data_IF_201621518873
#
_entry.id   IF_201621518873
#
_cell.length_a   1.000
_cell.length_b   1.000
_cell.length_c   1.000
_cell.angle_alpha   90.00
_cell.angle_beta   90.00
_cell.angle_gamma   90.00
#
_symmetry.space_group_name_H-M   'P 1'
#
loop_
_entity.id
_entity.type
_entity.pdbx_description
1 polymer ?
#
# COMPACT_ATOMS: atom_id res chain seq x y z
N UNK A 1 19.86 -12.81 -16.75
CA UNK A 1 19.10 -12.28 -17.09
C UNK A 1 18.53 -11.13 -15.44
N UNK A 2 17.95 -10.37 -15.51
CA UNK A 2 17.87 -9.38 -14.40
C UNK A 2 16.59 -9.85 -13.47
N UNK A 3 16.97 -10.46 -12.52
CA UNK A 3 15.61 -11.25 -11.61
C UNK A 3 15.42 -9.53 -10.94
N UNK A 4 14.34 -8.48 -11.31
CA UNK A 4 13.88 -7.59 -10.64
C UNK A 4 13.49 -7.86 -9.27
N UNK A 5 14.53 -7.75 -8.14
CA UNK A 5 13.81 -8.42 -6.99
C UNK A 5 12.68 -7.44 -6.51
N UNK A 6 12.08 -7.76 -5.66
CA UNK A 6 10.78 -7.17 -5.13
C UNK A 6 10.80 -6.31 -4.11
N UNK A 7 11.90 -6.44 -4.11
CA UNK A 7 12.86 -4.96 -3.45
C UNK A 7 12.63 -3.58 -4.35
N UNK A 8 12.77 -3.41 -5.18
CA UNK A 8 12.69 -2.48 -6.73
C UNK A 8 11.53 -2.01 -6.36
N UNK A 9 10.28 -2.46 -5.02
CA UNK A 9 8.78 -2.10 -5.81
C UNK A 9 8.44 -1.01 -4.90
N UNK A 10 8.18 0.25 -4.97
CA UNK A 10 7.83 1.30 -3.58
C UNK A 10 7.11 1.02 -3.04
N UNK A 11 7.62 1.46 -1.55
CA UNK A 11 6.99 1.07 -0.45
C UNK A 11 6.16 2.44 0.28
N UNK A 12 5.07 2.30 0.31
CA UNK A 12 4.65 3.13 1.27
C UNK A 12 4.34 2.94 3.18
N UNK A 13 3.99 3.90 3.38
CA UNK A 13 3.76 3.76 4.93
C UNK A 13 2.06 3.75 4.39
N UNK A 14 1.46 2.74 5.47
CA UNK A 14 0.08 2.50 5.84
C UNK A 14 -0.01 3.48 7.07
N UNK A 15 -0.85 4.91 6.70
CA UNK A 15 -1.80 5.35 7.57
C UNK A 15 -2.28 4.96 8.75
N UNK A 16 -3.00 3.92 8.97
CA UNK A 16 -4.12 3.58 9.65
C UNK A 16 -3.32 2.50 10.80
N UNK A 17 -2.39 2.18 10.25
CA UNK A 17 -0.93 1.14 10.91
C UNK A 17 -0.05 1.19 11.19
N UNK A 18 1.23 2.00 10.49
CA UNK A 18 2.41 2.74 10.45
C UNK A 18 3.32 1.50 9.73
N UNK A 19 2.78 0.26 9.41
CA UNK A 19 3.35 -0.89 8.59
C UNK A 19 3.50 -0.28 7.28
N UNK A 20 4.79 -0.90 7.22
CA UNK A 20 5.55 -0.79 5.57
C UNK A 20 4.61 -1.70 4.55
N UNK A 21 4.29 -1.14 3.30
CA UNK A 21 3.85 -1.86 2.41
C UNK A 21 4.16 -1.66 0.92
N UNK A 22 4.74 -2.92 0.27
CA UNK A 22 5.28 -2.93 -0.92
C UNK A 22 3.78 -2.51 -2.15
N UNK A 23 4.30 -1.74 -3.18
CA UNK A 23 2.98 -2.30 -4.75
C UNK A 23 2.69 -2.98 -4.65
N UNK A 24 1.34 -3.24 -5.68
CA UNK A 24 0.75 -4.48 -5.71
C UNK A 24 -0.17 -4.02 -7.17
N UNK A 25 0.29 -4.79 -8.02
CA UNK A 25 -0.46 -4.81 -9.26
C UNK A 25 -1.73 -4.32 -9.47
N UNK A 26 -2.76 -4.51 -8.39
CA UNK A 26 -4.10 -3.93 -8.13
C UNK A 26 -3.91 -2.74 -8.13
N UNK A 27 -2.83 -1.91 -7.54
CA UNK A 27 -2.65 -0.26 -7.20
C UNK A 27 -2.05 0.34 -8.91
N UNK A 28 -1.67 -0.22 -10.19
CA UNK A 28 -1.20 0.10 -11.33
C UNK A 28 -1.70 1.63 -11.87
N UNK A 29 -3.17 1.78 -11.54
CA UNK A 29 -4.23 3.35 -11.28
C UNK A 29 -3.73 4.25 -10.52
N UNK A 30 -3.92 3.27 -9.46
CA UNK A 30 -4.17 4.59 -8.15
C UNK A 30 -2.97 4.26 -7.31
N UNK A 31 -1.69 3.93 -7.27
CA UNK A 31 -0.74 3.84 -6.71
C UNK A 31 -0.93 5.24 -5.17
N UNK A 32 -1.10 5.96 -6.16
CA UNK A 32 -0.74 7.80 -5.35
C UNK A 32 -1.75 7.82 -4.68
N UNK A 33 -2.80 7.36 -4.90
CA UNK A 33 -4.23 7.64 -4.08
C UNK A 33 -3.75 6.39 -2.81
N UNK A 34 -3.10 5.78 -3.06
CA UNK A 34 -3.19 4.48 -1.74
C UNK A 34 -1.95 4.31 -0.73
N UNK A 35 -3.51 5.13 0.59
CA UNK A 35 -2.55 5.32 1.88
C UNK A 35 -2.46 4.39 2.22
N UNK A 36 -3.15 3.20 2.28
CA UNK A 36 -3.67 1.87 3.34
C UNK A 36 -2.93 0.79 2.65
N UNK A 37 -3.05 -0.55 3.40
CA UNK A 37 -1.79 -1.08 2.98
C UNK A 37 -2.93 -2.20 2.89
N UNK A 38 -3.86 -2.36 3.29
CA UNK A 38 -5.32 -3.53 3.41
C UNK A 38 -6.66 -2.40 3.40
N UNK A 39 -7.70 -3.27 2.62
CA UNK A 39 -9.20 -3.08 2.64
C UNK A 39 -9.54 -2.16 4.53
N UNK A 40 -8.99 -3.39 5.28
CA UNK A 40 -9.58 -2.97 6.77
C UNK A 40 -9.12 -2.04 7.18
N UNK A 41 -7.39 -1.40 6.90
CA UNK A 41 -7.08 -0.46 7.09
C UNK A 41 -7.91 0.91 6.56
N UNK A 42 -7.87 0.70 5.17
CA UNK A 42 -8.88 1.95 4.27
C UNK A 42 -10.48 2.17 5.29
N UNK A 43 -11.13 0.95 5.51
CA UNK A 43 -12.47 0.63 6.40
C UNK A 43 -12.25 1.58 7.84
N UNK A 44 -11.45 1.25 8.31
CA UNK A 44 -11.42 1.79 9.62
C UNK A 44 -10.98 3.02 9.89
N UNK A 45 -9.96 3.78 8.98
CA UNK A 45 -9.76 4.73 8.59
C UNK A 45 -10.77 5.94 8.28
N UNK A 46 -12.05 5.35 7.51
CA UNK A 46 -13.19 6.26 7.37
C UNK A 46 -14.31 5.67 8.28
N UNK A 47 -13.94 4.83 9.31
CA UNK A 47 -15.20 4.26 10.55
C UNK A 47 -14.87 4.52 11.74
N UNK A 48 -14.14 6.14 11.73
CA UNK A 48 -14.09 6.66 13.51
C UNK A 48 -15.25 7.17 13.04
N UNK A 49 -15.79 7.63 14.44
CA UNK A 49 -17.11 8.75 14.68
C UNK A 49 -16.28 9.65 15.11
#
# INVERSE_FOLDING_TARGET
MRMRRKSDLPTKICAQCGRPFAWRRKWLRVWDEVKYCSDRCRRAARGRP
#
